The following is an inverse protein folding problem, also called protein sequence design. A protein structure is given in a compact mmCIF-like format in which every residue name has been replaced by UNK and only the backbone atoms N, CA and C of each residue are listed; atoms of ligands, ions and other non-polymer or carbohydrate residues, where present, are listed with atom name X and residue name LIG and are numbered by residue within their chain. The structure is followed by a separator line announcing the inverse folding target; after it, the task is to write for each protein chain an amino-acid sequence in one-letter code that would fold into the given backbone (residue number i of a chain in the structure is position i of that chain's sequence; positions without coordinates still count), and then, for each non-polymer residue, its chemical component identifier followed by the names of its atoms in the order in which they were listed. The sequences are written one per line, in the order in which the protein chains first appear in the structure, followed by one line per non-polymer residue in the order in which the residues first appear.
data_IF_743844733820
#
_entry.id   IF_743844733820
#
_cell.length_a   1.000
_cell.length_b   1.000
_cell.length_c   1.000
_cell.angle_alpha   90.00
_cell.angle_beta   90.00
_cell.angle_gamma   90.00
#
_symmetry.space_group_name_H-M   'P 1'
#
loop_
_entity.id
_entity.type
_entity.pdbx_description
1 polymer ?
#
# COMPACT_ATOMS: atom_id res chain seq x y z
N UNK A 1 0.63 -51.68 58.02
CA UNK A 1 2.02 -51.30 56.87
C UNK A 1 1.48 -51.21 55.73
N UNK A 2 1.01 -50.07 55.05
CA UNK A 2 0.60 -50.15 54.02
C UNK A 2 1.63 -48.66 53.19
N UNK A 3 2.83 -48.93 52.28
CA UNK A 3 3.07 -47.76 51.93
C UNK A 3 2.94 -47.34 50.62
N UNK A 4 2.29 -46.31 50.83
CA UNK A 4 2.19 -45.08 49.64
C UNK A 4 2.64 -45.47 48.36
N UNK A 5 2.06 -45.04 47.01
CA UNK A 5 2.77 -44.90 45.91
C UNK A 5 2.08 -43.72 45.92
N UNK A 6 3.01 -42.78 45.74
CA UNK A 6 2.74 -40.90 45.10
C UNK A 6 2.96 -41.18 43.87
N UNK A 7 2.20 -41.06 42.52
CA UNK A 7 2.55 -41.21 41.32
C UNK A 7 2.33 -39.73 40.66
N UNK A 8 3.41 -38.96 41.36
CA UNK A 8 3.74 -37.63 40.61
C UNK A 8 3.34 -37.73 38.47
N UNK A 9 2.66 -37.66 38.20
CA UNK A 9 2.93 -37.17 36.54
C UNK A 9 2.57 -35.64 36.47
N UNK A 10 3.76 -34.96 36.63
CA UNK A 10 4.18 -33.75 36.04
C UNK A 10 4.23 -33.76 34.37
N UNK A 11 3.82 -33.89 34.02
CA UNK A 11 4.07 -33.43 32.61
C UNK A 11 3.56 -31.96 31.86
N UNK A 12 4.39 -31.26 32.27
CA UNK A 12 4.23 -29.80 31.81
C UNK A 12 4.95 -29.43 30.27
N UNK A 13 3.62 -30.00 29.77
CA UNK A 13 4.76 -30.08 28.09
C UNK A 13 4.53 -28.52 27.50
N UNK A 14 5.07 -27.46 28.00
CA UNK A 14 5.23 -26.42 27.69
C UNK A 14 5.74 -26.11 26.19
N UNK A 15 4.78 -26.78 25.46
CA UNK A 15 5.18 -26.38 23.94
C UNK A 15 5.86 -24.75 23.96
N UNK A 16 7.14 -24.79 23.52
CA UNK A 16 8.18 -24.27 23.23
C UNK A 16 7.71 -23.32 22.34
N UNK A 17 7.29 -22.04 22.11
CA UNK A 17 6.77 -21.21 21.28
C UNK A 17 7.77 -20.38 20.35
N UNK A 18 8.76 -20.79 19.54
CA UNK A 18 9.68 -19.89 18.97
C UNK A 18 9.02 -18.65 18.30
N UNK A 19 10.24 -17.31 19.20
CA UNK A 19 9.73 -16.43 19.40
C UNK A 19 10.77 -15.51 18.47
N UNK A 20 10.41 -16.42 17.23
CA UNK A 20 10.96 -15.91 15.72
C UNK A 20 9.76 -15.52 14.96
N UNK A 21 10.22 -13.71 14.56
CA UNK A 21 9.33 -12.99 14.25
C UNK A 21 9.69 -12.88 12.20
N UNK A 22 8.76 -13.43 12.05
CA UNK A 22 8.97 -12.72 10.33
C UNK A 22 7.93 -12.14 9.69
N UNK A 23 8.39 -11.95 8.82
CA UNK A 23 7.56 -10.76 7.98
C UNK A 23 6.80 -11.11 6.93
N UNK A 24 5.55 -10.90 6.50
CA UNK A 24 4.94 -11.54 5.47
C UNK A 24 5.08 -10.34 4.24
N UNK A 25 4.72 -10.87 3.02
CA UNK A 25 4.54 -9.27 2.26
C UNK A 25 3.24 -9.77 1.56
N UNK A 26 2.57 -9.03 1.37
CA UNK A 26 1.32 -9.70 0.75
C UNK A 26 1.21 -8.53 -0.48
N UNK A 27 1.33 -8.91 -1.80
CA UNK A 27 0.76 -8.33 -2.93
C UNK A 27 -0.99 -8.47 -3.23
N UNK A 28 -1.32 -7.56 -3.66
CA UNK A 28 -3.03 -7.43 -3.96
C UNK A 28 -3.51 -6.58 -5.08
N UNK A 29 -4.57 -6.38 -5.07
CA UNK A 29 -5.49 -5.28 -5.75
C UNK A 29 -6.01 -4.60 -5.32
N UNK A 30 -6.85 -4.02 -5.82
CA UNK A 30 -8.06 -2.93 -5.20
C UNK A 30 -8.61 -2.60 -6.34
N UNK A 31 -10.16 -2.54 -6.25
CA UNK A 31 -10.64 -1.87 -7.22
C UNK A 31 -12.69 -1.47 -7.35
N UNK A 32 -12.84 -1.16 -8.14
CA UNK A 32 -14.27 -1.71 -7.99
C UNK A 32 -14.99 -0.09 -7.10
N UNK A 33 -16.02 0.13 -6.14
CA UNK A 33 -16.35 1.00 -5.07
C UNK A 33 -15.20 1.02 -4.41
N UNK A 34 -14.50 -0.22 -3.73
CA UNK A 34 -13.63 -0.15 -2.68
C UNK A 34 -12.45 0.65 -2.78
N UNK A 35 -11.55 1.50 -4.41
CA UNK A 35 -11.01 2.18 -4.88
C UNK A 35 -11.45 3.74 -3.86
N UNK A 36 -12.72 4.32 -3.64
CA UNK A 36 -12.75 4.81 -2.12
C UNK A 36 -12.86 4.96 -1.08
N UNK A 37 -12.08 3.35 -0.29
CA UNK A 37 -11.65 3.47 1.01
C UNK A 37 -10.47 4.38 0.94
N UNK A 38 -9.75 4.95 2.28
CA UNK A 38 -9.01 5.46 2.81
C UNK A 38 -7.90 4.53 3.33
N UNK A 39 -6.64 4.62 3.37
CA UNK A 39 -5.66 4.23 3.84
C UNK A 39 -5.96 3.72 5.27
N UNK A 40 -6.05 4.05 5.79
CA UNK A 40 -6.89 3.78 7.49
C UNK A 40 -8.08 2.68 7.31
N UNK A 41 -8.54 2.78 6.38
CA UNK A 41 -9.62 1.98 6.09
C UNK A 41 -9.14 0.39 5.26
N UNK A 42 -8.35 0.43 4.56
CA UNK A 42 -7.50 -0.83 3.77
C UNK A 42 -7.15 -1.64 5.24
N UNK A 43 -6.22 -0.63 6.05
CA UNK A 43 -5.24 -1.72 7.12
C UNK A 43 -6.40 -2.10 7.71
N UNK A 44 -7.59 -1.76 8.34
CA UNK A 44 -8.89 -2.07 8.94
C UNK A 44 -9.09 -3.26 8.44
N UNK A 45 -9.19 -3.45 6.96
CA UNK A 45 -10.20 -4.25 6.11
C UNK A 45 -9.10 -5.41 6.53
N UNK A 46 -7.48 -5.55 6.64
CA UNK A 46 -6.82 -6.77 6.41
C UNK A 46 -6.19 -6.91 7.90
N UNK A 47 -6.27 -6.01 8.97
CA UNK A 47 -6.53 -6.64 10.02
C UNK A 47 -7.65 -7.42 10.80
N UNK A 48 -8.87 -6.79 10.01
CA UNK A 48 -10.05 -7.80 10.06
C UNK A 48 -9.92 -9.21 9.79
N UNK A 49 -9.59 -9.17 8.38
CA UNK A 49 -9.44 -10.55 7.93
C UNK A 49 -8.29 -11.59 8.45
N UNK A 50 -7.17 -10.67 8.86
CA UNK A 50 -6.34 -11.55 9.59
C UNK A 50 -7.08 -12.33 11.10
N UNK A 51 -7.33 -11.74 11.27
CA UNK A 51 -8.15 -12.31 12.73
C UNK A 51 -9.33 -12.67 12.46
N UNK A 52 -9.74 -12.92 11.71
CA UNK A 52 -10.78 -13.74 11.37
C UNK A 52 -10.29 -15.39 10.61
N UNK A 53 -8.93 -15.02 9.82
CA UNK A 53 -8.40 -16.08 9.54
C UNK A 53 -7.73 -16.71 10.60
N UNK A 54 -7.65 -16.31 11.91
CA UNK A 54 -6.67 -16.99 12.94
C UNK A 54 -5.39 -16.72 12.65
N UNK A 55 -5.08 -15.49 11.83
CA UNK A 55 -3.17 -15.21 11.75
C UNK A 55 -3.33 -13.78 13.15
N UNK A 56 -2.25 -14.20 13.66
CA UNK A 56 -1.62 -14.05 14.69
C UNK A 56 -0.78 -12.39 14.75
N UNK A 57 -1.56 -11.95 14.17
CA UNK A 57 -0.33 -10.26 14.11
C UNK A 57 0.00 -9.99 15.61
N UNK A 58 1.74 -9.76 14.97
CA UNK A 58 2.56 -9.24 16.16
C UNK A 58 2.28 -7.97 16.59
N UNK A 59 2.23 -7.40 17.53
CA UNK A 59 1.63 -5.86 18.12
C UNK A 59 2.91 -4.99 18.87
N UNK A 60 3.00 -4.08 18.73
CA UNK A 60 4.24 -3.61 19.35
C UNK A 60 3.96 -3.47 20.84
N UNK A 61 5.09 -3.13 21.19
CA UNK A 61 5.26 -3.10 22.84
C UNK A 61 4.91 -1.47 23.66
N UNK A 62 4.34 -1.46 24.77
CA UNK A 62 3.78 0.04 25.16
C UNK A 62 2.36 -0.14 25.32
N UNK A 63 1.88 0.96 26.50
CA UNK A 63 0.88 0.88 27.09
C UNK A 63 -0.63 0.62 25.80
N UNK A 64 -0.55 0.89 24.63
CA UNK A 64 -1.65 1.10 23.79
C UNK A 64 -1.29 -0.09 22.37
N UNK A 65 -0.97 -0.87 22.42
CA UNK A 65 -0.31 -2.32 21.70
C UNK A 65 -1.12 -1.70 20.24
N UNK A 66 -0.41 -1.46 18.88
CA UNK A 66 -0.69 -1.67 17.99
C UNK A 66 -0.45 -2.78 16.79
N UNK A 67 -1.22 -3.32 15.94
CA UNK A 67 -0.99 -4.69 15.08
C UNK A 67 0.24 -3.92 14.29
N UNK A 68 1.56 -4.98 14.13
CA UNK A 68 2.45 -4.72 13.04
C UNK A 68 2.13 -5.32 11.55
N UNK A 69 1.26 -4.30 10.98
CA UNK A 69 0.97 -4.27 9.58
C UNK A 69 1.11 -2.44 9.54
N UNK A 70 1.07 -3.08 7.78
CA UNK A 70 1.41 -1.33 7.28
C UNK A 70 1.27 -1.69 5.45
N UNK A 71 0.93 -0.63 5.24
CA UNK A 71 1.03 -0.04 3.60
C UNK A 71 1.87 1.13 3.40
N UNK A 72 3.47 0.21 2.76
CA UNK A 72 4.52 1.15 2.54
C UNK A 72 4.18 2.68 1.57
N UNK A 73 3.48 2.23 0.53
CA UNK A 73 2.99 3.59 -0.13
C UNK A 73 0.97 3.69 0.00
N UNK A 74 1.40 4.59 0.55
CA UNK A 74 -0.65 5.36 0.51
C UNK A 74 -1.08 5.51 -0.75
N UNK A 75 -2.37 4.39 -0.98
CA UNK A 75 -2.95 4.86 -2.33
C UNK A 75 -3.94 6.36 -2.43
N UNK A 76 -3.72 7.43 -3.18
CA UNK A 76 -5.15 7.59 -3.07
C UNK A 76 -6.14 7.33 -3.60
N UNK A 77 -7.32 8.25 -3.28
CA UNK A 77 -8.53 8.12 -3.02
C UNK A 77 -9.48 7.87 -4.03
N UNK A 78 -10.35 7.09 -4.78
CA UNK A 78 -10.75 7.42 -5.86
C UNK A 78 -9.67 6.66 -7.05
N UNK A 79 -8.52 6.04 -6.28
CA UNK A 79 -7.53 5.62 -7.43
C UNK A 79 -7.94 3.89 -7.74
N UNK A 80 -8.24 2.98 -8.55
CA UNK A 80 -7.74 1.61 -8.28
C UNK A 80 -6.50 0.75 -8.06
N UNK A 81 -5.89 0.26 -8.01
CA UNK A 81 -4.59 -0.72 -8.16
C UNK A 81 -4.03 -1.93 -8.60
N UNK A 82 -3.53 -2.29 -9.37
CA UNK A 82 -2.88 -3.71 -9.41
C UNK A 82 -2.14 -3.85 -9.01
N UNK A 83 -1.41 -3.04 -7.96
CA UNK A 83 0.27 -3.44 -7.59
C UNK A 83 0.07 -2.65 -5.90
N UNK A 84 -0.55 -3.13 -5.32
CA UNK A 84 -0.43 -2.87 -3.41
C UNK A 84 0.24 -3.73 -2.77
N UNK A 85 1.15 -3.50 -1.78
CA UNK A 85 1.98 -3.66 -0.56
C UNK A 85 1.71 -3.96 0.59
N UNK A 86 1.28 -5.15 1.39
CA UNK A 86 0.64 -4.78 2.87
C UNK A 86 2.29 -5.73 3.24
N UNK A 87 2.62 -5.08 4.43
CA UNK A 87 4.39 -5.61 5.29
C UNK A 87 3.05 -6.27 6.38
N UNK A 88 3.18 -7.45 6.73
CA UNK A 88 2.63 -8.04 7.96
C UNK A 88 3.72 -9.04 8.91
N UNK A 89 3.84 -8.05 9.93
CA UNK A 89 4.41 -9.62 11.14
C UNK A 89 3.89 -10.49 11.81
N UNK A 90 4.29 -11.27 12.08
CA UNK A 90 3.68 -12.58 12.80
C UNK A 90 4.55 -13.12 13.20
N UNK A 91 3.94 -14.04 14.64
CA UNK A 91 5.22 -15.08 15.10
C UNK A 91 5.25 -16.16 14.53
N UNK A 92 6.50 -17.18 14.00
CA UNK A 92 6.32 -18.35 13.28
C UNK A 92 5.96 -19.13 14.15
N UNK A 93 4.93 -19.84 14.00
CA UNK A 93 4.70 -21.21 15.00
C UNK A 93 5.52 -21.97 14.60
N UNK A 94 6.53 -22.82 15.67
CA UNK A 94 7.22 -24.11 15.53
C UNK A 94 7.22 -25.11 14.40
N UNK A 95 5.92 -25.57 14.33
CA UNK A 95 4.40 -26.28 13.53
C UNK A 95 5.53 -25.82 12.12
N UNK A 96 5.43 -25.01 11.70
CA UNK A 96 5.33 -24.60 10.41
C UNK A 96 6.63 -24.23 10.10
N UNK A 97 7.80 -25.35 9.47
CA UNK A 97 8.97 -25.07 9.45
C UNK A 97 9.23 -24.60 7.37
N UNK A 98 7.48 -25.41 7.14
CA UNK A 98 7.98 -24.66 5.54
C UNK A 98 7.07 -23.40 5.45
N UNK A 99 7.94 -22.93 4.83
CA UNK A 99 7.04 -21.31 4.10
C UNK A 99 6.41 -21.48 3.34
N UNK A 100 6.50 -22.60 2.22
CA UNK A 100 5.35 -22.54 1.14
C UNK A 100 4.35 -23.60 1.81
N UNK A 101 4.03 -23.47 2.89
CA UNK A 101 2.97 -23.90 3.07
C UNK A 101 2.45 -23.04 4.16
N UNK A 102 2.72 -22.58 5.15
CA UNK A 102 2.86 -21.31 5.58
C UNK A 102 1.91 -20.03 4.48
N UNK A 103 2.69 -19.96 3.43
CA UNK A 103 1.84 -18.43 2.40
C UNK A 103 0.73 -19.14 2.08
N UNK A 104 0.27 -20.44 1.57
CA UNK A 104 -0.33 -21.32 1.10
C UNK A 104 -1.46 -20.99 2.05
N UNK A 105 -0.93 -21.22 2.98
CA UNK A 105 -2.45 -20.66 4.75
C UNK A 105 -3.04 -19.60 4.55
N UNK A 106 -1.89 -18.72 4.74
CA UNK A 106 -2.18 -17.50 4.84
C UNK A 106 -2.55 -16.27 3.28
N UNK A 107 -2.64 -17.02 2.50
CA UNK A 107 -3.20 -16.69 0.89
C UNK A 107 -4.62 -16.90 0.89
N UNK A 108 -4.80 -18.44 1.25
CA UNK A 108 -6.36 -19.09 1.36
C UNK A 108 -7.05 -18.50 2.71
N UNK A 109 -6.51 -18.53 3.92
CA UNK A 109 -7.14 -17.82 4.84
C UNK A 109 -7.74 -16.73 4.70
N UNK A 110 -6.74 -15.46 4.07
CA UNK A 110 -7.00 -13.99 4.13
C UNK A 110 -7.85 -13.48 2.78
N UNK A 111 -7.55 -14.35 1.50
CA UNK A 111 -8.53 -13.84 0.61
C UNK A 111 -10.16 -14.30 0.93
N UNK A 112 -10.38 -15.55 1.67
CA UNK A 112 -11.33 -15.80 1.95
C UNK A 112 -12.50 -14.83 2.91
N UNK A 113 -11.62 -13.84 3.36
CA UNK A 113 -12.28 -12.90 4.37
C UNK A 113 -12.27 -11.71 3.66
N UNK A 114 -11.71 -11.25 2.39
CA UNK A 114 -11.53 -10.22 1.78
C UNK A 114 -12.86 -9.65 0.91
N UNK A 115 -13.50 -8.06 1.37
CA UNK A 115 -14.43 -7.66 0.18
C UNK A 115 -14.17 -8.10 -1.24
N UNK A 116 -15.64 -8.41 -1.95
CA UNK A 116 -15.27 -7.95 -3.25
C UNK A 116 -14.83 -6.75 -3.56
N UNK A 117 -14.02 -6.83 -4.21
CA UNK A 117 -13.47 -5.81 -4.67
C UNK A 117 -11.78 -5.37 -4.36
N UNK A 118 -11.48 -6.36 -3.45
CA UNK A 118 -9.70 -7.06 -2.96
C UNK A 118 -9.37 -8.08 -3.71
N UNK A 119 -8.07 -8.84 -4.42
CA UNK A 119 -7.87 -9.15 -4.48
C UNK A 119 -6.12 -9.61 -4.49
N UNK A 120 -5.83 -11.03 -3.73
CA UNK A 120 -4.81 -10.86 -3.29
C UNK A 120 -3.97 -11.93 -4.43
N UNK A 121 -2.81 -11.29 -4.87
CA UNK A 121 -1.86 -11.70 -5.84
C UNK A 121 -0.86 -12.97 -5.47
N UNK A 122 -0.55 -12.49 -4.12
CA UNK A 122 0.46 -13.51 -3.67
C UNK A 122 0.69 -12.86 -2.01
N UNK A 123 1.55 -14.10 -1.65
CA UNK A 123 2.21 -13.97 0.09
C UNK A 123 3.09 -14.40 0.07
N UNK A 124 4.51 -13.37 0.90
CA UNK A 124 5.88 -14.61 0.61
C UNK A 124 6.37 -13.60 1.83
N UNK A 125 7.06 -14.91 2.13
CA UNK A 125 8.13 -14.61 3.43
C UNK A 125 8.93 -14.13 3.34
N UNK A 126 9.53 -12.99 4.18
CA UNK A 126 10.84 -12.41 4.43
C UNK A 126 11.43 -12.37 5.66
N UNK A 127 12.83 -12.62 5.58
CA UNK A 127 13.08 -12.88 7.07
C UNK A 127 13.80 -11.52 7.61
N UNK A 128 14.15 -11.25 8.26
CA UNK A 128 14.72 -10.32 9.45
C UNK A 128 13.96 -8.82 9.33
N UNK A 129 14.73 -7.85 9.31
CA UNK A 129 14.67 -6.34 9.44
C UNK A 129 14.08 -5.44 7.94
N UNK A 130 13.83 -6.32 7.05
CA UNK A 130 12.89 -5.62 5.90
C UNK A 130 12.57 -4.57 5.87
N UNK A 131 12.47 -3.77 5.28
CA UNK A 131 11.76 -2.42 5.14
C UNK A 131 11.84 -2.25 3.29
N UNK A 132 10.50 -2.06 2.86
CA UNK A 132 10.06 -1.65 1.78
C UNK A 132 9.28 0.11 1.24
N UNK A 133 10.75 0.64 0.56
CA UNK A 133 11.20 1.73 0.06
C UNK A 133 10.29 2.00 -1.31
N UNK A 134 9.34 2.44 -1.58
CA UNK A 134 8.81 3.08 -3.02
C UNK A 134 9.68 3.88 -3.69
N UNK A 135 9.83 3.50 -4.83
CA UNK A 135 11.31 4.42 -5.91
C UNK A 135 10.10 5.11 -7.14
N UNK A 136 9.29 4.66 -7.69
CA UNK A 136 8.65 4.61 -8.78
C UNK A 136 6.87 4.06 -8.72
N UNK A 137 6.13 5.08 -9.06
CA UNK A 137 4.80 4.36 -9.54
C UNK A 137 4.23 5.03 -10.68
N UNK A 138 3.19 3.45 -11.76
CA UNK A 138 3.02 3.82 -13.27
C UNK A 138 1.46 3.80 -12.82
N UNK A 139 0.78 4.88 -13.22
CA UNK A 139 -0.58 5.25 -13.58
C UNK A 139 -0.99 5.05 -14.78
N UNK A 140 -2.57 4.53 -15.49
CA UNK A 140 -2.79 4.49 -16.57
C UNK A 140 -4.20 5.69 -16.19
N UNK A 141 -4.50 6.63 -16.55
CA UNK A 141 -5.58 7.27 -17.37
C UNK A 141 -5.81 7.29 -18.63
N UNK A 142 -7.04 6.04 -18.44
CA UNK A 142 -7.95 6.45 -19.16
C UNK A 142 -9.06 7.22 -20.19
N UNK A 143 -8.02 8.02 -21.09
CA UNK A 143 -8.72 9.78 -21.14
C UNK A 143 -9.71 9.14 -22.40
N UNK A 144 -11.00 9.89 -22.48
CA UNK A 144 -11.98 9.51 -23.28
C UNK A 144 -11.52 9.96 -24.99
N UNK A 145 -11.75 9.51 -26.09
CA UNK A 145 -10.81 9.58 -27.70
C UNK A 145 -11.15 10.65 -27.89
N UNK A 146 -12.56 11.73 -27.70
CA UNK A 146 -12.69 12.90 -27.77
C UNK A 146 -11.56 14.01 -27.20
N UNK A 147 -11.11 14.12 -26.21
CA UNK A 147 -9.85 14.63 -25.38
C UNK A 147 -8.54 13.79 -26.12
N UNK A 148 -8.64 12.97 -26.45
CA UNK A 148 -7.35 12.12 -26.96
C UNK A 148 -6.55 13.04 -28.31
N UNK A 149 -7.02 14.33 -28.36
CA UNK A 149 -6.43 15.22 -29.28
C UNK A 149 -4.93 16.04 -29.61
N UNK A 150 -4.82 16.79 -30.04
CA UNK A 150 -3.36 17.65 -30.24
C UNK A 150 -3.01 18.78 -29.56
N UNK A 151 -4.17 19.06 -28.86
CA UNK A 151 -3.45 19.85 -27.68
C UNK A 151 -3.37 19.19 -26.42
N UNK A 152 -3.92 17.77 -25.72
CA UNK A 152 -3.53 17.13 -24.96
C UNK A 152 -1.83 16.70 -25.41
N UNK A 153 -1.63 16.70 -26.56
CA UNK A 153 -0.18 15.92 -27.41
C UNK A 153 0.62 17.38 -27.26
N UNK A 154 0.40 18.47 -27.22
CA UNK A 154 1.28 19.70 -27.18
C UNK A 154 1.45 19.78 -25.37
N UNK A 155 0.26 19.54 -24.82
CA UNK A 155 0.15 19.37 -23.47
C UNK A 155 1.31 18.99 -22.58
N UNK A 156 1.38 17.75 -23.08
CA UNK A 156 2.41 16.56 -22.83
C UNK A 156 4.02 16.76 -23.27
N UNK A 157 3.50 17.26 -24.47
CA UNK A 157 5.14 17.64 -24.71
C UNK A 157 5.77 18.96 -23.90
N UNK A 158 4.94 20.03 -24.09
CA UNK A 158 5.18 21.10 -23.41
C UNK A 158 5.68 20.46 -21.53
N UNK A 159 4.95 20.13 -21.11
CA UNK A 159 5.65 19.33 -19.63
C UNK A 159 6.75 18.80 -19.51
N UNK A 160 7.13 17.94 -20.97
CA UNK A 160 8.26 16.83 -20.83
C UNK A 160 9.43 18.12 -20.72
N UNK A 161 9.34 18.98 -22.11
CA UNK A 161 10.59 19.88 -22.74
C UNK A 161 10.79 20.71 -21.23
N UNK A 162 9.69 21.15 -20.16
CA UNK A 162 10.10 22.04 -19.41
C UNK A 162 10.90 21.54 -18.42
N UNK A 163 12.23 22.66 -18.33
CA UNK A 163 13.09 22.16 -17.08
C UNK A 163 12.54 22.52 -15.69
N UNK A 164 11.30 23.06 -15.47
CA UNK A 164 10.32 23.53 -14.10
C UNK A 164 9.09 24.00 -14.29
N UNK A 165 8.36 22.86 -13.39
CA UNK A 165 7.15 22.61 -13.58
C UNK A 165 7.00 22.68 -11.76
N UNK A 166 6.28 24.67 -11.82
CA UNK A 166 5.99 25.05 -10.39
C UNK A 166 4.10 24.90 -9.41
N UNK A 167 3.99 23.67 -9.07
CA UNK A 167 2.59 23.92 -8.35
C UNK A 167 2.48 24.58 -6.99
N UNK A 168 1.04 25.13 -6.80
CA UNK A 168 0.85 25.76 -5.61
C UNK A 168 0.25 24.63 -4.63
N UNK A 169 0.87 24.20 -3.99
CA UNK A 169 0.48 22.91 -2.42
C UNK A 169 0.04 23.57 -1.36
N UNK A 170 -0.94 23.49 -0.52
CA UNK A 170 -1.46 23.72 0.52
C UNK A 170 -0.88 22.57 1.49
N UNK A 171 -0.44 22.97 2.79
CA UNK A 171 0.48 22.41 3.68
C UNK A 171 -0.42 22.60 4.62
N UNK A 172 -1.13 22.04 5.65
CA UNK A 172 -1.68 21.92 7.43
C UNK A 172 -0.48 21.59 8.21
N UNK A 173 -0.33 22.92 8.54
CA UNK A 173 0.64 22.52 9.95
C UNK A 173 -1.02 22.14 11.49
N UNK A 174 0.18 20.84 11.79
CA UNK A 174 -0.60 20.47 12.93
C UNK A 174 0.52 20.58 13.73
N UNK A 175 -0.16 22.19 14.06
CA UNK A 175 0.75 22.15 15.38
C UNK A 175 -0.24 21.30 16.73
N UNK A 176 0.72 20.72 17.62
CA UNK A 176 -0.20 19.86 18.74
C UNK A 176 -0.83 21.02 19.56
N UNK A 177 -1.88 20.42 19.66
CA UNK A 177 -2.97 21.04 20.75
C UNK A 177 -3.88 22.76 20.43
N UNK A 178 -4.01 23.04 19.12
CA UNK A 178 -4.90 23.88 19.30
C UNK A 178 -5.49 24.20 17.61
N UNK A 179 -6.62 24.06 17.33
CA UNK A 179 -6.96 24.03 15.74
C UNK A 179 -7.61 25.55 15.08
N UNK A 180 -6.05 26.05 15.46
CA UNK A 180 -5.64 26.84 14.12
C UNK A 180 -5.04 26.33 13.44
N UNK A 181 -5.76 25.72 12.13
CA UNK A 181 -5.44 25.61 10.55
C UNK A 181 -4.25 26.90 9.94
N UNK A 182 -3.18 27.15 10.28
CA UNK A 182 -2.73 28.12 9.00
C UNK A 182 -2.14 26.92 8.01
N UNK A 183 -3.63 27.41 7.10
CA UNK A 183 -2.20 26.57 5.52
C UNK A 183 -1.43 27.26 4.92
N UNK A 184 -0.55 27.12 4.91
CA UNK A 184 0.70 27.49 4.34
C UNK A 184 0.63 26.94 2.92
N UNK A 185 0.85 27.89 2.04
CA UNK A 185 1.01 27.61 0.55
C UNK A 185 2.83 27.57 0.25
N UNK A 186 3.17 26.41 -0.27
CA UNK A 186 4.41 25.70 -0.43
C UNK A 186 4.57 26.20 -2.05
N UNK A 187 4.79 26.63 -2.81
CA UNK A 187 5.65 26.32 -4.18
C UNK A 187 6.53 25.22 -4.27
N UNK A 188 6.49 24.25 -5.45
CA UNK A 188 7.05 23.34 -5.50
C UNK A 188 7.20 22.78 -7.05
N UNK A 189 8.39 22.69 -7.14
CA UNK A 189 8.47 22.54 -8.67
C UNK A 189 8.64 20.34 -8.56
N UNK A 190 7.25 20.14 -9.24
CA UNK A 190 7.27 18.88 -9.76
C UNK A 190 7.79 18.13 -10.83
N UNK A 191 8.75 18.90 -11.60
CA UNK A 191 9.37 18.38 -12.83
C UNK A 191 9.89 16.94 -12.72
N UNK A 192 10.80 17.53 -11.43
CA UNK A 192 11.50 16.42 -11.03
C UNK A 192 11.00 14.86 -10.46
N UNK A 193 9.99 14.56 -10.25
CA UNK A 193 8.80 13.68 -9.99
C UNK A 193 8.33 13.06 -11.49
N UNK A 194 8.47 13.35 -12.84
CA UNK A 194 7.98 12.77 -13.69
C UNK A 194 9.11 12.13 -14.24
N UNK A 195 9.05 10.50 -14.46
CA UNK A 195 9.94 9.86 -15.28
C UNK A 195 9.50 10.08 -16.43
N UNK A 196 8.42 9.34 -16.92
CA UNK A 196 7.74 9.80 -18.30
C UNK A 196 5.95 9.91 -18.48
N UNK A 197 5.76 10.69 -19.10
CA UNK A 197 4.43 10.59 -19.60
C UNK A 197 4.37 10.02 -21.29
N UNK A 198 3.52 9.04 -21.33
CA UNK A 198 3.24 8.22 -22.72
C UNK A 198 1.46 8.58 -22.97
N UNK A 199 1.76 8.66 -24.15
CA UNK A 199 0.58 8.81 -25.04
C UNK A 199 0.06 7.73 -26.09
N UNK A 200 -1.48 7.20 -25.35
CA UNK A 200 -0.97 5.33 -26.18
C UNK A 200 -2.91 5.74 -26.56
N UNK A 201 -3.06 4.95 -27.53
CA UNK A 201 -4.37 5.14 -27.87
C UNK A 201 -5.58 5.39 -26.97
N UNK A 202 -5.67 4.65 -25.85
CA UNK A 202 -6.85 4.45 -24.98
C UNK A 202 -6.64 5.21 -23.71
N UNK A 203 -5.53 6.63 -23.80
CA UNK A 203 -5.00 7.28 -22.67
C UNK A 203 -3.67 7.51 -22.29
N UNK A 204 -3.47 8.10 -21.32
CA UNK A 204 -2.21 8.47 -21.10
C UNK A 204 -1.29 7.67 -19.54
N UNK A 205 -0.28 7.20 -20.08
CA UNK A 205 0.53 6.27 -19.04
C UNK A 205 1.68 7.47 -18.19
N UNK A 206 1.50 7.73 -17.29
CA UNK A 206 2.45 8.81 -16.22
C UNK A 206 3.35 7.81 -15.54
N UNK A 207 4.72 7.74 -15.61
CA UNK A 207 5.78 7.05 -14.65
C UNK A 207 6.47 8.27 -13.39
N UNK A 208 5.97 7.72 -11.92
CA UNK A 208 6.57 9.18 -11.09
C UNK A 208 7.13 8.46 -10.48
N UNK A 209 7.90 9.34 -9.86
CA UNK A 209 9.75 8.97 -9.15
C UNK A 209 8.56 9.19 -7.63
N UNK A 210 9.11 8.80 -6.94
CA UNK A 210 8.77 8.55 -5.27
C UNK A 210 10.15 8.79 -4.47
N UNK A 211 10.35 10.38 -3.90
CA UNK A 211 11.84 10.34 -3.29
C UNK A 211 11.17 10.74 -2.00
N UNK A 212 12.28 10.79 -1.48
CA UNK A 212 11.86 11.04 0.63
C UNK A 212 11.59 12.85 0.79
N UNK A 213 11.73 13.11 -0.59
CA UNK A 213 11.21 15.19 -0.65
C UNK A 213 9.68 14.77 -1.30
N UNK A 214 9.12 13.59 -1.77
CA UNK A 214 7.80 13.49 -1.84
C UNK A 214 7.80 12.99 -3.18
N UNK A 215 6.13 12.98 -3.61
CA UNK A 215 6.36 12.75 -5.14
C UNK A 215 4.94 13.56 -5.56
N UNK A 216 4.76 13.25 -6.49
CA UNK A 216 3.38 14.49 -7.57
C UNK A 216 2.27 13.90 -7.12
N UNK A 217 1.18 13.93 -7.16
CA UNK A 217 -0.03 13.59 -6.67
C UNK A 217 -0.76 13.58 -7.60
N UNK A 218 -2.17 12.54 -7.30
CA UNK A 218 -2.60 12.40 -8.85
C UNK A 218 -3.32 13.54 -9.17
N UNK A 219 -4.50 14.21 -8.93
CA UNK A 219 -4.84 15.50 -8.49
C UNK A 219 -3.27 16.67 -9.27
N UNK A 220 -2.65 16.99 -9.02
CA UNK A 220 -1.95 18.01 -9.50
C UNK A 220 -1.00 17.06 -11.14
N UNK A 221 -1.43 15.99 -11.02
CA UNK A 221 -1.09 15.08 -12.92
C UNK A 221 -2.20 15.80 -13.50
N UNK A 222 -3.54 15.43 -13.18
CA UNK A 222 -4.86 15.95 -13.77
C UNK A 222 -5.10 17.28 -14.20
N UNK A 223 -4.42 18.26 -13.29
CA UNK A 223 -4.72 19.76 -13.35
C UNK A 223 -3.91 20.13 -14.22
N UNK A 224 -2.22 19.51 -14.54
CA UNK A 224 -1.19 19.68 -15.15
C UNK A 224 -1.82 19.41 -16.86
N UNK A 225 -2.22 18.32 -17.04
CA UNK A 225 -2.83 18.00 -18.07
C UNK A 225 -4.25 18.48 -19.03
N UNK A 226 -4.93 19.06 -17.62
CA UNK A 226 -5.77 19.94 -18.15
C UNK A 226 -7.32 18.82 -18.10
N UNK A 227 -7.02 17.62 -17.64
CA UNK A 227 -8.10 16.87 -16.93
C UNK A 227 -8.94 17.05 -16.18
N UNK A 228 -10.46 16.12 -16.26
CA UNK A 228 -10.97 16.45 -15.22
C UNK A 228 -12.16 14.77 -15.40
N UNK A 229 -12.32 14.19 -14.10
CA UNK A 229 -12.94 13.07 -14.46
C UNK A 229 -14.39 13.29 -15.36
N UNK A 230 -15.02 13.98 -15.85
CA UNK A 230 -15.13 13.81 -16.88
C UNK A 230 -14.89 13.41 -18.58
N UNK A 231 -13.33 13.85 -18.51
CA UNK A 231 -12.16 13.67 -19.67
C UNK A 231 -12.27 11.96 -19.51
N UNK A 232 -12.23 11.50 -18.22
CA UNK A 232 -11.67 10.07 -18.00
C UNK A 232 -12.76 9.00 -18.25
N UNK A 233 -12.42 8.61 -19.19
CA UNK A 233 -13.51 6.90 -19.48
C UNK A 233 -13.76 6.08 -18.47
N UNK A 234 -12.55 5.51 -17.46
CA UNK A 234 -12.09 4.75 -17.08
C UNK A 234 -11.68 5.36 -15.76
N UNK A 235 -12.34 4.75 -14.78
CA UNK A 235 -10.96 5.05 -13.01
C UNK A 235 -9.79 4.80 -13.32
N UNK A 236 -9.02 6.29 -12.52
CA UNK A 236 -7.75 6.24 -12.71
C UNK A 236 -7.07 4.77 -12.03
N UNK A 237 -5.95 3.97 -12.80
CA UNK A 237 -5.32 3.14 -12.29
C UNK A 237 -4.03 3.09 -12.05
N UNK A 238 -3.25 2.84 -10.32
CA UNK A 238 -1.56 1.92 -10.25
C UNK A 238 -1.72 1.10 -10.95
N UNK A 239 -0.99 0.61 -12.34
CA UNK A 239 -0.59 -0.17 -12.72
C UNK A 239 0.63 -1.01 -12.37
N UNK A 240 1.94 -0.54 -11.58
CA UNK A 240 3.06 -1.26 -10.88
C UNK A 240 3.31 -0.04 -9.78
N UNK A 241 4.06 -0.59 -9.09
CA UNK A 241 5.04 0.01 -8.21
C UNK A 241 6.79 -0.59 -7.83
N UNK A 242 7.51 0.10 -8.37
CA UNK A 242 8.93 -0.18 -7.89
C UNK A 242 9.48 0.04 -6.35
N UNK A 243 9.62 -1.17 -5.53
CA UNK A 243 10.50 -1.38 -4.41
C UNK A 243 12.26 -1.25 -4.48
N UNK A 244 11.96 -0.87 -3.37
CA UNK A 244 13.51 -1.01 -3.01
C UNK A 244 13.32 -1.71 -1.40
N UNK A 245 14.17 -2.80 -1.53
CA UNK A 245 14.37 -3.61 -0.55
C UNK A 245 15.64 -3.29 0.30
N UNK A 246 15.91 -2.31 1.75
CA UNK A 246 16.76 -2.16 2.65
C UNK A 246 16.70 -3.57 3.44
#
# INVERSE_FOLDING_TARGET
MLSGMNNRFEGDTRIAVSNETIMLVIKFRIGGPLRFISHAQTLSVFQRACVRAGIEIQHSQGFNPRPRLSLPLPRPVGVASDDEMLCLRVHRSISSQDNDCLTANVYDGISAQLPQGFELLSVSVVEGKASFQPCSAKYVLAVRKEYLNEELKATVKRLLASDSIKIQRQTAKTKSGIRNRESKIKNIDVRGFFESIELGPDGIIVECKITPAGSIRIEEILELLDLDDDKLALPIRRTSVQWKSN
#
